data_IF_627518326033
#
_entry.id   IF_627518326033
#
_cell.length_a   1.000
_cell.length_b   1.000
_cell.length_c   1.000
_cell.angle_alpha   90.00
_cell.angle_beta   90.00
_cell.angle_gamma   90.00
#
_symmetry.space_group_name_H-M   'P 1'
#
loop_
_entity.id
_entity.type
_entity.pdbx_description
1 polymer ?
#
# COMPACT_ATOMS: atom_id res chain seq x y z
N UNK A 1 -4.97 -7.66 -18.58
CA UNK A 1 -3.85 -6.26 -17.22
C UNK A 1 -3.57 -5.80 -18.00
N UNK A 2 -3.12 -4.05 -17.69
CA UNK A 2 -2.53 -3.46 -17.69
C UNK A 2 -1.17 -3.15 -16.75
N UNK A 3 -0.08 -3.55 -16.98
CA UNK A 3 1.03 -3.65 -15.96
C UNK A 3 1.40 -2.04 -16.61
N UNK A 4 1.47 -1.54 -17.60
CA UNK A 4 1.78 0.19 -17.69
C UNK A 4 0.41 0.58 -18.26
N UNK A 5 0.20 1.96 -18.01
CA UNK A 5 -1.37 2.43 -18.25
C UNK A 5 -1.09 3.10 -19.60
N UNK A 6 0.23 4.35 -19.58
CA UNK A 6 0.65 4.93 -20.72
C UNK A 6 2.23 5.16 -20.73
N UNK A 7 2.77 5.56 -21.93
CA UNK A 7 4.41 6.16 -21.17
C UNK A 7 4.39 7.68 -22.35
N UNK A 8 4.78 8.27 -21.12
CA UNK A 8 5.41 10.00 -21.51
C UNK A 8 7.27 9.77 -22.02
N UNK A 9 7.66 9.73 -23.14
CA UNK A 9 9.04 8.61 -23.63
C UNK A 9 9.58 7.93 -22.86
N UNK A 10 10.56 8.06 -22.25
CA UNK A 10 10.92 7.14 -21.09
C UNK A 10 10.21 6.68 -19.71
N UNK A 11 9.22 7.32 -19.54
CA UNK A 11 8.49 7.32 -17.97
C UNK A 11 7.39 6.43 -18.58
N UNK A 12 7.42 5.87 -17.81
CA UNK A 12 6.10 4.77 -17.73
C UNK A 12 5.29 4.49 -16.19
N UNK A 13 3.60 4.85 -16.72
CA UNK A 13 3.06 5.73 -15.52
C UNK A 13 2.63 3.54 -15.08
N UNK A 14 2.60 2.68 -14.40
CA UNK A 14 2.37 1.67 -13.87
C UNK A 14 0.98 1.90 -13.30
N UNK A 15 0.22 0.62 -13.66
CA UNK A 15 -1.09 0.21 -12.98
C UNK A 15 -0.99 0.42 -11.03
N UNK A 16 -0.27 0.23 -10.41
CA UNK A 16 0.53 -0.49 -9.50
C UNK A 16 1.10 1.39 -8.60
N UNK A 17 2.00 1.82 -9.45
CA UNK A 17 2.24 3.24 -8.89
C UNK A 17 1.11 4.46 -8.69
N UNK A 18 0.28 3.89 -9.86
CA UNK A 18 -1.36 4.87 -9.80
C UNK A 18 -2.02 4.53 -8.67
N UNK A 19 -2.61 2.97 -8.32
CA UNK A 19 -3.08 2.67 -7.47
C UNK A 19 -2.61 2.84 -5.91
N UNK A 20 -1.04 3.04 -5.71
CA UNK A 20 -0.35 3.58 -4.85
C UNK A 20 -0.81 5.37 -4.69
N UNK A 21 -0.77 5.92 -5.36
CA UNK A 21 -1.24 7.42 -5.21
C UNK A 21 -2.60 7.48 -4.68
N UNK A 22 -3.65 6.63 -5.29
CA UNK A 22 -4.68 6.55 -5.62
C UNK A 22 -4.81 5.82 -3.65
N UNK A 23 -4.74 4.70 -3.26
CA UNK A 23 -4.67 4.51 -1.97
C UNK A 23 -3.90 5.89 -0.97
N UNK A 24 -3.12 6.40 -1.18
CA UNK A 24 -2.43 7.38 -0.16
C UNK A 24 -3.45 8.53 -0.09
N UNK A 25 -4.10 8.68 -1.24
CA UNK A 25 -5.19 10.04 -1.37
C UNK A 25 -6.05 9.59 -0.88
N UNK A 26 -6.64 8.35 -1.09
CA UNK A 26 -8.26 8.34 -0.56
C UNK A 26 -8.12 7.80 1.25
N UNK A 27 -7.41 7.08 1.53
CA UNK A 27 -6.55 6.72 2.60
C UNK A 27 -6.33 8.43 3.63
N UNK A 28 -5.61 9.26 3.03
CA UNK A 28 -5.40 10.74 3.88
C UNK A 28 -7.04 10.88 3.93
N UNK A 29 -7.92 11.53 3.08
CA UNK A 29 -9.29 11.85 2.54
C UNK A 29 -9.49 11.14 3.91
N UNK A 30 -9.96 9.60 4.10
CA UNK A 30 -10.46 9.37 4.75
C UNK A 30 -10.39 9.00 6.38
N UNK A 31 -8.85 9.26 6.71
CA UNK A 31 -7.98 9.53 7.91
C UNK A 31 -8.80 11.10 8.30
N UNK A 32 -8.73 12.12 7.03
CA UNK A 32 -9.25 13.04 7.79
C UNK A 32 -10.82 13.50 8.13
N UNK A 33 -11.56 12.87 7.53
CA UNK A 33 -12.70 12.62 7.64
C UNK A 33 -13.23 12.05 9.00
N UNK A 34 -12.37 10.73 9.29
CA UNK A 34 -12.67 10.14 10.87
C UNK A 34 -11.94 10.99 12.06
N UNK A 35 -10.81 11.61 11.63
CA UNK A 35 -10.08 12.73 12.55
C UNK A 35 -11.58 13.63 12.86
N UNK A 36 -11.50 14.10 12.00
CA UNK A 36 -12.97 15.11 12.40
C UNK A 36 -14.22 15.00 12.95
N UNK A 37 -14.68 13.55 12.70
CA UNK A 37 -15.50 12.82 13.95
C UNK A 37 -14.86 12.56 14.70
N UNK A 38 -14.08 12.21 14.88
CA UNK A 38 -13.33 11.73 16.60
C UNK A 38 -12.84 12.99 17.36
N UNK A 39 -13.23 13.74 17.09
CA UNK A 39 -12.39 15.54 17.65
C UNK A 39 -11.01 15.33 17.37
N UNK A 40 -10.44 14.60 16.81
CA UNK A 40 -8.95 14.98 17.09
C UNK A 40 -8.30 15.66 16.57
N UNK A 41 -7.38 16.61 17.33
CA UNK A 41 -6.53 17.85 16.64
C UNK A 41 -5.71 17.53 14.95
N UNK A 42 -6.04 18.93 14.09
CA UNK A 42 -5.17 18.66 12.57
C UNK A 42 -4.00 18.38 12.76
N UNK A 43 -3.19 18.69 13.84
CA UNK A 43 -2.02 18.51 13.63
C UNK A 43 -1.57 16.65 13.65
N UNK A 44 -2.91 15.81 13.64
CA UNK A 44 -2.77 14.18 13.66
C UNK A 44 -2.47 14.22 12.01
N UNK A 45 -2.86 15.51 11.36
CA UNK A 45 -2.59 15.34 9.71
C UNK A 45 -1.23 14.80 9.53
N UNK A 46 0.03 15.60 10.28
CA UNK A 46 1.29 15.83 10.18
C UNK A 46 1.98 14.18 10.15
N UNK A 47 1.36 13.03 11.38
CA UNK A 47 2.15 11.68 11.56
C UNK A 47 1.24 11.35 10.36
N UNK A 48 -0.21 11.34 9.70
CA UNK A 48 -0.47 10.85 8.44
C UNK A 48 0.63 10.94 7.23
N UNK A 49 0.82 12.15 7.33
CA UNK A 49 1.94 12.48 6.10
C UNK A 49 2.80 11.70 6.39
N UNK A 50 3.70 12.12 7.04
CA UNK A 50 4.58 11.53 7.56
C UNK A 50 4.73 9.97 7.78
N UNK A 51 3.73 9.50 7.91
CA UNK A 51 3.54 7.99 7.80
C UNK A 51 3.59 7.44 6.34
N UNK A 52 2.58 7.83 5.05
CA UNK A 52 3.30 8.15 3.85
C UNK A 52 4.17 8.47 3.60
N UNK A 53 4.85 9.41 3.82
CA UNK A 53 6.58 9.83 3.09
C UNK A 53 7.42 8.42 3.79
N UNK A 54 7.25 8.12 5.87
CA UNK A 54 7.77 7.06 5.76
C UNK A 54 7.54 5.68 5.11
N UNK A 55 6.36 5.42 4.77
CA UNK A 55 5.95 4.35 4.18
C UNK A 55 6.44 4.03 3.07
N UNK A 56 6.97 5.01 1.94
CA UNK A 56 7.37 4.70 0.62
C UNK A 56 9.42 4.83 0.94
N UNK A 57 9.56 5.67 1.78
CA UNK A 57 10.79 5.47 2.17
C UNK A 57 11.25 4.33 2.44
N UNK A 58 10.95 4.09 3.27
CA UNK A 58 11.05 2.38 4.11
C UNK A 58 10.79 1.02 2.88
N UNK A 59 9.81 1.44 2.46
CA UNK A 59 9.59 0.71 1.00
C UNK A 59 10.67 0.04 0.42
N UNK A 60 11.10 1.15 -0.07
CA UNK A 60 12.18 1.54 -0.82
C UNK A 60 13.88 1.34 -0.66
N UNK A 61 14.26 1.39 0.77
CA UNK A 61 15.05 1.20 1.42
C UNK A 61 15.05 -0.16 2.02
N UNK A 62 14.08 -0.74 2.30
CA UNK A 62 14.06 -2.11 2.63
C UNK A 62 14.32 -3.06 1.42
N UNK A 63 13.43 -2.55 0.01
CA UNK A 63 13.82 -3.15 -0.81
C UNK A 63 15.16 -3.15 -1.51
N UNK A 64 15.63 -2.40 -1.44
CA UNK A 64 17.34 -2.07 -2.01
C UNK A 64 17.76 -2.81 -0.67
N UNK A 65 17.92 -2.80 0.13
CA UNK A 65 18.66 -3.60 1.23
C UNK A 65 18.24 -5.26 1.00
N UNK A 66 17.20 -5.53 0.83
CA UNK A 66 17.42 -6.91 0.58
C UNK A 66 17.31 -7.55 -1.25
N UNK A 67 17.80 -6.49 -1.91
CA UNK A 67 18.48 -6.71 -3.03
C UNK A 67 19.66 -6.46 -3.48
N UNK A 68 20.46 -5.57 -2.78
CA UNK A 68 21.91 -5.41 -2.93
C UNK A 68 22.69 -6.48 -2.81
N UNK A 69 23.62 -6.44 -4.01
CA UNK A 69 24.51 -7.07 -4.12
C UNK A 69 24.42 -8.49 -4.96
N UNK A 70 23.02 -8.67 -5.23
CA UNK A 70 22.11 -9.60 -6.02
C UNK A 70 21.64 -9.04 -7.26
N UNK A 71 21.51 -7.86 -7.35
CA UNK A 71 20.77 -6.97 -8.26
C UNK A 71 21.40 -5.60 -8.82
N UNK A 72 22.35 -5.29 -7.49
CA UNK A 72 23.51 -4.44 -7.94
C UNK A 72 23.51 -3.15 -7.02
N UNK A 73 24.20 -2.49 -6.89
CA UNK A 73 24.94 -1.39 -5.98
C UNK A 73 23.35 -0.78 -5.05
N UNK A 74 24.03 -0.31 -3.91
CA UNK A 74 22.57 -0.08 -2.89
C UNK A 74 21.55 1.48 -4.01
N UNK A 75 22.69 2.13 -3.88
CA UNK A 75 22.45 3.33 -4.47
C UNK A 75 21.47 3.52 -5.95
N UNK A 76 22.15 2.38 -6.52
CA UNK A 76 21.29 2.28 -7.65
C UNK A 76 20.21 1.28 -7.66
N UNK A 77 19.57 0.73 -6.93
CA UNK A 77 18.46 -0.15 -6.49
C UNK A 77 17.49 1.29 -5.79
N UNK A 78 17.85 2.08 -4.81
CA UNK A 78 17.49 2.70 -3.93
C UNK A 78 17.03 3.85 -5.24
N UNK A 79 17.64 4.08 -6.11
CA UNK A 79 16.86 5.39 -6.72
C UNK A 79 15.98 4.49 -8.34
N UNK A 80 16.02 3.33 -8.52
CA UNK A 80 15.52 2.81 -9.56
C UNK A 80 13.83 2.88 -8.83
N UNK A 81 13.36 3.01 -11.27
CA UNK A 81 12.09 2.98 -10.35
C UNK A 81 11.18 1.91 -10.37
N UNK A 82 11.69 0.84 -10.16
CA UNK A 82 10.89 -0.91 -9.87
C UNK A 82 11.41 -0.68 -8.06
N UNK A 83 10.25 -1.94 -7.79
CA UNK A 83 10.88 -2.44 -6.21
C UNK A 83 10.10 -1.71 -4.90
N UNK A 84 9.38 -2.13 -4.52
CA UNK A 84 9.03 -1.70 -3.16
C UNK A 84 8.90 -2.78 -2.23
N UNK A 85 9.22 -3.20 -1.06
CA UNK A 85 9.01 -4.07 -0.04
C UNK A 85 7.67 -3.49 1.07
N UNK A 86 6.80 -4.62 0.95
CA UNK A 86 5.60 -4.08 2.03
C UNK A 86 5.78 -3.97 2.98
N UNK A 87 6.88 -4.83 3.66
CA UNK A 87 7.01 -4.56 4.87
C UNK A 87 7.68 -3.70 4.93
N UNK A 88 8.90 -3.20 4.54
CA UNK A 88 9.48 -1.82 4.93
C UNK A 88 8.70 -0.36 4.78
N UNK A 89 7.65 -0.41 3.97
CA UNK A 89 6.34 0.31 3.97
C UNK A 89 6.10 0.17 5.04
N UNK A 90 4.76 -0.85 5.23
CA UNK A 90 4.62 -0.66 6.67
C UNK A 90 5.53 -0.53 7.82
N UNK A 91 6.53 -0.89 7.90
CA UNK A 91 7.29 -0.71 9.16
C UNK A 91 7.65 0.83 8.84
N UNK A 92 8.03 1.36 8.00
CA UNK A 92 8.77 2.88 7.77
C UNK A 92 7.42 4.06 7.92
N UNK A 93 6.19 3.34 7.66
CA UNK A 93 5.31 4.37 8.06
C UNK A 93 4.77 3.97 9.38
N UNK A 94 4.64 3.11 9.85
CA UNK A 94 4.10 3.30 11.87
C UNK A 94 5.46 4.40 12.46
N UNK A 95 7.05 3.91 11.94
CA UNK A 95 7.78 4.52 12.38
C UNK A 95 7.69 6.14 12.18
N UNK A 96 7.60 6.58 11.21
CA UNK A 96 7.64 7.70 11.18
C UNK A 96 6.23 8.78 11.88
N UNK A 97 4.91 7.98 11.77
CA UNK A 97 4.05 8.17 12.29
C UNK A 97 3.92 8.52 13.65
N UNK A 98 4.26 7.32 14.18
CA UNK A 98 4.43 7.32 15.56
C UNK A 98 5.38 7.76 16.30
N UNK A 99 6.68 8.46 15.60
CA UNK A 99 7.73 9.52 15.94
C UNK A 99 7.01 10.93 15.75
N UNK A 100 5.92 11.02 14.78
CA UNK A 100 5.26 12.82 15.09
C UNK A 100 4.10 12.62 15.81
N UNK A 101 3.39 11.50 16.15
CA UNK A 101 2.46 11.63 17.30
C UNK A 101 3.69 12.06 18.22
N UNK A 102 4.70 11.12 19.03
CA UNK A 102 4.94 11.12 20.24
C UNK A 102 5.86 12.74 20.29
N UNK A 103 5.95 13.39 19.45
CA UNK A 103 6.87 14.66 19.19
C UNK A 103 5.72 15.52 19.32
N UNK A 104 4.32 15.62 18.85
CA UNK A 104 3.31 16.02 19.09
C UNK A 104 2.34 15.93 20.33
N UNK A 105 2.61 14.78 21.38
CA UNK A 105 2.30 14.69 22.57
C UNK A 105 0.88 14.07 22.07
N UNK A 106 0.84 13.91 21.11
CA UNK A 106 -0.46 13.04 20.35
C UNK A 106 -1.20 11.44 20.92
N UNK A 107 -1.70 11.27 21.87
CA UNK A 107 -2.32 9.61 22.01
C UNK A 107 -1.88 8.83 20.71
N UNK A 108 -1.06 7.85 20.65
CA UNK A 108 -0.92 7.34 19.77
C UNK A 108 -2.07 6.20 19.36
N UNK A 109 -2.58 5.47 20.50
CA UNK A 109 -3.78 4.39 19.97
C UNK A 109 -4.90 4.53 19.67
N UNK A 110 -5.30 5.90 20.16
CA UNK A 110 -6.59 6.88 19.76
C UNK A 110 -6.59 7.47 18.01
N UNK A 111 -5.40 7.84 17.71
CA UNK A 111 -5.10 8.43 16.59
C UNK A 111 -4.78 6.72 15.56
N UNK A 112 -4.20 5.78 16.11
CA UNK A 112 -4.13 4.75 15.42
C UNK A 112 -5.79 3.51 15.17
N UNK A 113 -6.33 3.96 15.74
CA UNK A 113 -7.54 3.21 15.91
C UNK A 113 -8.40 3.95 14.64
N UNK A 114 -8.42 5.37 15.04
CA UNK A 114 -8.99 6.24 13.89
C UNK A 114 -8.69 6.22 12.45
N UNK A 115 -7.35 5.52 12.33
CA UNK A 115 -6.42 5.52 11.02
C UNK A 115 -6.86 4.18 10.43
N UNK A 116 -7.50 3.49 11.57
CA UNK A 116 -7.98 1.80 11.25
C UNK A 116 -8.83 2.00 9.63
N UNK A 117 -9.66 1.98 9.72
CA UNK A 117 -10.96 2.37 8.53
C UNK A 117 -10.08 2.51 7.42
N UNK A 118 -9.62 3.90 7.63
CA UNK A 118 -8.78 4.52 6.04
C UNK A 118 -7.62 3.73 5.57
N UNK A 119 -6.60 2.94 6.58
CA UNK A 119 -5.73 1.82 6.02
C UNK A 119 -5.86 0.60 5.22
N UNK A 120 -7.29 0.15 6.18
CA UNK A 120 -8.12 -0.94 5.67
C UNK A 120 -8.67 -0.89 4.36
N UNK A 121 -9.06 0.41 3.78
CA UNK A 121 -9.62 0.65 2.31
C UNK A 121 -8.39 1.31 1.55
N UNK A 122 -7.48 1.64 1.74
CA UNK A 122 -6.25 2.05 1.21
C UNK A 122 -5.35 0.61 1.05
N UNK A 123 -5.14 -0.19 1.93
CA UNK A 123 -4.97 -1.55 1.50
C UNK A 123 -5.39 -2.35 0.53
N UNK A 124 -6.56 -2.52 0.82
CA UNK A 124 -7.80 -2.86 -0.47
C UNK A 124 -7.56 -2.05 -1.88
N UNK A 125 -7.07 -1.14 -2.44
CA UNK A 125 -6.98 -0.28 -3.13
C UNK A 125 -5.78 -0.48 -3.90
N UNK A 126 -4.33 -0.51 -2.54
CA UNK A 126 -3.39 -1.52 -3.49
C UNK A 126 -3.53 -2.63 -4.07
N UNK A 127 -3.99 -3.83 -3.04
CA UNK A 127 -4.34 -5.16 -3.46
C UNK A 127 -5.00 -5.12 -5.01
N UNK A 128 -5.89 -4.21 -5.63
CA UNK A 128 -6.21 -3.52 -6.90
C UNK A 128 -4.97 -3.48 -7.18
N UNK A 129 -4.02 -2.90 -7.11
CA UNK A 129 -3.03 -2.05 -7.93
C UNK A 129 -2.46 -3.65 -8.33
N UNK A 130 -2.25 -4.24 -7.09
CA UNK A 130 -1.21 -5.57 -7.23
C UNK A 130 -1.53 -6.95 -8.11
N UNK A 131 -3.20 -6.92 -8.19
CA UNK A 131 -4.11 -7.39 -9.15
C UNK A 131 -3.62 -7.29 -10.87
N UNK A 132 -3.73 -5.30 -10.96
CA UNK A 132 -3.45 -5.04 -12.25
C UNK A 132 -1.96 -5.29 -12.95
N UNK A 133 -1.11 -5.41 -12.21
CA UNK A 133 0.16 -5.84 -12.24
C UNK A 133 0.54 -6.88 -12.62
N UNK A 134 0.09 -7.86 -11.60
CA UNK A 134 -0.02 -9.68 -11.85
C UNK A 134 1.53 -9.57 -11.10
N UNK A 135 1.23 -9.03 -9.67
CA UNK A 135 1.95 -9.41 -8.65
C UNK A 135 1.46 -9.83 -7.25
N UNK A 136 2.12 -10.58 -6.91
CA UNK A 136 1.21 -11.08 -5.01
C UNK A 136 0.51 -12.35 -4.79
N UNK A 137 -0.04 -12.74 -6.41
CA UNK A 137 -0.21 -13.74 -6.66
C UNK A 137 -0.39 -15.17 -5.73
N UNK A 138 -1.56 -15.98 -6.12
CA UNK A 138 -1.24 -17.30 -4.93
C UNK A 138 -0.76 -18.64 -5.48
N UNK A 139 -0.88 -19.25 -5.21
CA UNK A 139 -0.53 -20.93 -5.37
C UNK A 139 -1.18 -21.32 -7.15
N UNK A 140 -0.29 -22.25 -8.11
CA UNK A 140 -1.43 -22.65 -8.99
C UNK A 140 -3.27 -23.12 -8.31
N UNK A 141 -3.93 -22.86 -9.29
CA UNK A 141 -5.53 -23.54 -8.98
C UNK A 141 -5.97 -24.10 -10.35
N UNK A 142 -6.98 -25.12 -10.00
CA UNK A 142 -7.48 -25.37 -11.07
C UNK A 142 -9.41 -24.71 -10.84
N UNK A 143 -9.57 -24.20 -9.81
CA UNK A 143 -10.68 -23.77 -9.54
C UNK A 143 -11.22 -22.70 -10.63
N UNK A 144 -12.47 -22.44 -11.15
CA UNK A 144 -13.12 -21.46 -12.22
C UNK A 144 -12.62 -20.28 -11.97
N UNK A 145 -12.39 -19.50 -11.36
CA UNK A 145 -12.01 -17.89 -10.79
C UNK A 145 -10.37 -18.06 -10.80
N UNK A 146 -9.47 -18.73 -10.97
CA UNK A 146 -7.81 -18.95 -11.29
C UNK A 146 -7.57 -18.33 -12.20
N UNK A 147 -6.72 -17.04 -12.20
CA UNK A 147 -6.48 -16.36 -13.34
C UNK A 147 -4.59 -16.74 -13.68
N UNK A 148 -4.61 -16.84 -14.80
CA UNK A 148 -3.19 -16.71 -15.29
C UNK A 148 -2.81 -15.19 -15.91
N UNK A 149 -1.45 -14.76 -15.71
CA UNK A 149 -0.62 -13.84 -14.98
C UNK A 149 0.55 -13.73 -16.13
N UNK A 150 0.06 -13.78 -17.93
CA UNK A 150 1.08 -13.71 -18.73
C UNK A 150 2.23 -12.77 -18.66
N UNK A 151 1.50 -11.41 -18.39
CA UNK A 151 2.44 -10.27 -18.38
C UNK A 151 2.26 -9.48 -17.12
N UNK A 152 2.59 -10.33 -16.24
CA UNK A 152 2.76 -10.13 -14.63
C UNK A 152 4.26 -9.86 -14.35
N UNK A 153 4.41 -9.74 -12.70
CA UNK A 153 5.51 -9.46 -12.24
C UNK A 153 5.56 -10.22 -11.11
N UNK A 154 6.11 -11.72 -10.97
CA UNK A 154 6.51 -12.67 -12.36
C UNK A 154 5.53 -12.90 -13.07
N UNK A 155 6.01 -12.81 -14.62
CA UNK A 155 4.75 -13.82 -15.47
C UNK A 155 4.35 -15.18 -14.71
N UNK A 156 3.07 -15.55 -15.54
CA UNK A 156 2.63 -17.17 -15.52
C UNK A 156 1.49 -17.14 -16.50
N UNK A 157 2.07 -18.13 -16.63
CA UNK A 157 1.02 -19.02 -17.72
C UNK A 157 -0.13 -19.89 -17.02
N UNK A 158 0.50 -20.33 -16.04
CA UNK A 158 -0.31 -21.08 -14.80
C UNK A 158 -1.24 -20.39 -14.58
N UNK A 159 -2.69 -20.75 -14.45
CA UNK A 159 -3.79 -20.27 -13.53
C UNK A 159 -3.19 -20.31 -11.91
N UNK A 160 -3.56 -19.41 -11.74
CA UNK A 160 -3.40 -19.61 -9.99
C UNK A 160 -4.51 -18.28 -9.29
N UNK A 161 -4.55 -18.63 -7.35
CA UNK A 161 -5.51 -17.99 -7.01
C UNK A 161 -5.20 -16.86 -7.32
N UNK A 162 -6.38 -15.64 -7.58
CA UNK A 162 -6.30 -14.16 -7.15
C UNK A 162 -5.93 -13.80 -5.73
N UNK A 163 -5.39 -14.07 -5.14
CA UNK A 163 -5.22 -13.90 -3.84
C UNK A 163 -5.39 -12.14 -3.52
N UNK A 164 -4.91 -11.55 -4.41
CA UNK A 164 -5.59 -9.76 -4.16
C UNK A 164 -7.41 -9.51 -4.12
N UNK A 165 -7.34 -10.05 -5.08
CA UNK A 165 -8.78 -10.32 -4.92
C UNK A 165 -9.70 -10.71 -3.58
N UNK A 166 -9.19 -11.93 -2.94
CA UNK A 166 -9.61 -12.34 -1.94
C UNK A 166 -9.15 -10.97 -0.49
N UNK A 167 -7.90 -11.05 -0.74
CA UNK A 167 -7.72 -10.02 0.32
C UNK A 167 -8.89 -8.86 0.33
N UNK A 168 -8.73 -8.48 -0.96
CA UNK A 168 -10.12 -6.75 -1.76
C UNK A 168 -11.31 -7.05 -1.25
N UNK A 169 -12.09 -8.38 -1.47
CA UNK A 169 -13.12 -8.56 -0.93
C UNK A 169 -12.86 -9.11 0.71
N UNK A 170 -12.15 -9.63 1.58
CA UNK A 170 -12.42 -9.24 3.27
C UNK A 170 -11.80 -8.22 3.83
N UNK A 171 -10.91 -6.97 3.30
CA UNK A 171 -10.90 -5.36 3.48
C UNK A 171 -11.68 -4.70 3.76
N UNK A 172 -12.40 -4.64 2.62
CA UNK A 172 -13.66 -4.03 2.10
C UNK A 172 -14.66 -3.86 3.22
N UNK A 173 -15.01 -5.13 3.66
CA UNK A 173 -16.57 -5.58 4.57
C UNK A 173 -15.47 -5.04 6.24
N UNK A 174 -14.36 -5.46 5.88
CA UNK A 174 -13.49 -5.29 7.70
C UNK A 174 -14.02 -3.43 7.79
N UNK A 175 -12.88 -2.80 6.86
CA UNK A 175 -13.02 -1.59 6.82
C UNK A 175 -14.58 -0.55 7.60
N UNK A 176 -15.64 -1.44 6.53
CA UNK A 176 -17.03 -1.05 6.80
C UNK A 176 -17.44 -1.36 7.87
N UNK A 177 -17.29 -2.22 8.61
CA UNK A 177 -17.36 -2.56 10.26
C UNK A 177 -16.90 -1.88 10.78
N UNK A 178 -15.81 -1.75 11.05
CA UNK A 178 -14.65 -0.74 11.65
C UNK A 178 -15.48 0.75 11.31
N UNK A 179 -15.95 1.04 10.27
CA UNK A 179 -16.92 1.94 10.07
C UNK A 179 -17.87 2.62 10.98
N UNK A 180 -18.72 1.29 10.79
CA UNK A 180 -19.78 1.04 11.39
C UNK A 180 -20.20 1.15 12.92
N UNK A 181 -18.79 0.42 13.76
CA UNK A 181 -18.84 0.29 15.17
C UNK A 181 -17.74 1.47 15.89
N UNK A 182 -17.74 2.16 14.80
CA UNK A 182 -17.30 3.47 15.70
C UNK A 182 -18.47 4.62 15.71
N UNK A 183 -19.77 4.33 15.37
CA UNK A 183 -20.94 5.28 15.80
C UNK A 183 -21.27 4.64 16.73
#
# INVERSE_FOLDING_TARGET
>A
MYPVLFRIGEFEVTSFGVAVAAAALVGLWLFDRERRRSGLPESTLDAAMAGVIGGLAGAKIAWAIEHVGRQGPFLELLLSRGGLSWFGGFAGGLLAGVFVLRRRRLSILKVLAVATPALAVAHAIGRIGCFLVGDDYGIPSTLPWAVAFPEGLPPTSTPVHPTQLYETAALLPVAWLLYRWRR
#
